data_IF_259751811300
#
_entry.id   IF_259751811300
#
_cell.length_a   1.000
_cell.length_b   1.000
_cell.length_c   1.000
_cell.angle_alpha   90.00
_cell.angle_beta   90.00
_cell.angle_gamma   90.00
#
_symmetry.space_group_name_H-M   'P 1'
#
loop_
_entity.id
_entity.type
_entity.pdbx_description
1 polymer ?
#
# COMPACT_ATOMS: atom_id res chain seq x y z
N UNK A 1 -17.46 -20.17 15.21
CA UNK A 1 -17.77 -18.72 14.10
C UNK A 1 -18.21 -18.17 14.58
N UNK A 2 -18.38 -16.66 15.21
CA UNK A 2 -19.05 -15.29 15.79
C UNK A 2 -19.78 -14.35 15.17
N UNK A 3 -19.62 -14.94 14.10
CA UNK A 3 -21.48 -14.27 13.10
C UNK A 3 -21.01 -12.55 13.30
N UNK A 4 -19.78 -11.95 13.03
CA UNK A 4 -19.26 -11.06 12.84
C UNK A 4 -19.29 -10.17 11.38
N UNK A 5 -19.19 -9.21 11.15
CA UNK A 5 -19.13 -8.68 9.78
C UNK A 5 -17.95 -8.47 9.55
N UNK A 6 -17.72 -8.58 8.09
CA UNK A 6 -16.01 -8.69 7.36
C UNK A 6 -15.94 -7.37 6.91
N UNK A 7 -14.74 -6.86 7.18
CA UNK A 7 -14.42 -5.82 5.91
C UNK A 7 -13.25 -6.17 5.38
N UNK A 8 -13.53 -5.94 3.87
CA UNK A 8 -12.34 -6.56 3.25
C UNK A 8 -11.61 -5.03 2.72
N UNK A 9 -10.30 -4.95 2.79
CA UNK A 9 -9.64 -3.59 1.86
C UNK A 9 -8.70 -3.75 0.46
N UNK A 10 -9.01 -3.46 -0.81
CA UNK A 10 -7.95 -4.14 -1.60
C UNK A 10 -6.75 -2.57 -1.81
N UNK A 11 -5.62 -3.39 -1.86
CA UNK A 11 -4.57 -2.18 -2.54
C UNK A 11 -3.98 -3.00 -3.23
N UNK A 12 -3.57 -2.36 -4.65
CA UNK A 12 -3.26 -2.64 -5.69
C UNK A 12 -3.26 -1.30 -7.08
N UNK A 13 -2.32 -2.31 -8.04
CA UNK A 13 -2.19 -1.30 -9.12
C UNK A 13 -3.86 -1.60 -10.37
N UNK A 14 -3.49 -1.60 -11.51
CA UNK A 14 -4.53 -1.53 -12.61
C UNK A 14 -4.99 -2.61 -12.73
N UNK A 15 -5.26 -3.82 -11.89
CA UNK A 15 -5.71 -5.06 -12.48
C UNK A 15 -6.63 -5.25 -11.32
N UNK A 16 -5.45 -4.60 -10.05
CA UNK A 16 -6.77 -4.50 -8.83
C UNK A 16 -7.63 -3.46 -9.07
N UNK A 17 -7.44 -2.34 -9.61
CA UNK A 17 -8.40 -1.42 -10.12
C UNK A 17 -9.71 -1.61 -11.31
N UNK A 18 -9.60 -2.90 -11.65
CA UNK A 18 -10.37 -3.54 -12.19
C UNK A 18 -10.68 -3.10 -13.74
N UNK A 19 -9.22 -2.59 -14.34
CA UNK A 19 -9.25 -2.56 -15.67
C UNK A 19 -9.11 -3.37 -16.32
N UNK A 20 -9.76 -3.86 -17.42
CA UNK A 20 -10.09 -5.01 -17.93
C UNK A 20 -11.03 -5.96 -17.52
N UNK A 21 -12.13 -5.55 -16.71
CA UNK A 21 -13.06 -6.13 -15.87
C UNK A 21 -13.98 -5.68 -15.82
N UNK A 22 -14.19 -4.15 -16.40
CA UNK A 22 -15.65 -3.68 -16.36
C UNK A 22 -15.52 -2.23 -16.18
N UNK A 23 -14.10 -1.82 -15.33
CA UNK A 23 -13.84 -0.47 -15.45
C UNK A 23 -14.35 0.22 -14.23
N UNK A 24 -14.92 -0.48 -13.53
CA UNK A 24 -15.56 0.13 -12.34
C UNK A 24 -14.96 -0.93 -10.98
N UNK A 25 -14.65 0.01 -9.75
CA UNK A 25 -14.02 -0.15 -8.83
C UNK A 25 -14.24 -1.63 -8.26
N UNK A 26 -16.12 -2.19 -8.23
CA UNK A 26 -16.57 -2.62 -7.89
C UNK A 26 -17.37 -3.66 -8.94
N UNK A 27 -16.67 -3.66 -10.04
CA UNK A 27 -17.45 -4.17 -11.14
C UNK A 27 -17.45 -5.82 -10.88
N UNK A 28 -18.63 -6.45 -11.36
CA UNK A 28 -19.19 -7.58 -10.63
C UNK A 28 -18.14 -8.73 -11.00
N UNK A 29 -17.80 -8.51 -12.20
CA UNK A 29 -16.37 -9.78 -12.94
C UNK A 29 -14.91 -9.48 -12.77
N UNK A 30 -14.82 -8.40 -11.47
CA UNK A 30 -13.58 -8.34 -11.06
C UNK A 30 -13.16 -8.97 -9.95
N UNK A 31 -11.98 -9.40 -9.60
CA UNK A 31 -11.63 -10.15 -8.80
C UNK A 31 -11.94 -10.12 -7.17
N UNK A 32 -12.19 -8.32 -7.18
CA UNK A 32 -12.77 -8.23 -5.48
C UNK A 32 -13.93 -8.63 -5.18
N UNK A 33 -14.56 -8.13 -6.10
CA UNK A 33 -15.95 -8.64 -6.24
C UNK A 33 -16.38 -10.16 -6.44
N UNK A 34 -15.89 -10.86 -7.24
CA UNK A 34 -16.00 -12.05 -7.20
C UNK A 34 -15.54 -12.85 -5.81
N UNK A 35 -14.37 -12.20 -5.07
CA UNK A 35 -14.14 -12.75 -3.74
C UNK A 35 -14.73 -12.73 -2.68
N UNK A 36 -15.19 -11.48 -2.68
CA UNK A 36 -16.58 -10.33 -1.53
C UNK A 36 -17.47 -11.48 -1.99
N UNK A 37 -18.35 -11.60 -3.01
CA UNK A 37 -19.85 -12.30 -3.14
C UNK A 37 -19.43 -13.62 -2.77
N UNK A 38 -18.52 -14.56 -2.64
CA UNK A 38 -17.95 -16.03 -2.80
C UNK A 38 -18.31 -15.91 -0.86
N UNK A 39 -17.19 -15.03 -0.60
CA UNK A 39 -17.41 -14.85 1.14
C UNK A 39 -18.90 -14.61 1.62
N UNK A 40 -19.34 -13.98 1.22
CA UNK A 40 -20.61 -13.85 1.75
C UNK A 40 -21.91 -14.64 1.18
N UNK A 41 -21.79 -15.48 0.41
CA UNK A 41 -22.47 -16.71 0.10
C UNK A 41 -22.19 -17.56 1.12
N UNK A 42 -21.21 -17.95 2.10
CA UNK A 42 -20.41 -18.80 2.55
C UNK A 42 -20.63 -18.39 4.19
N UNK A 43 -20.78 -17.00 4.39
CA UNK A 43 -20.26 -15.90 5.45
C UNK A 43 -21.48 -14.97 5.34
N UNK A 44 -22.53 -15.13 5.47
CA UNK A 44 -23.64 -13.67 4.99
C UNK A 44 -23.80 -12.96 6.04
N UNK A 45 -23.72 -12.10 6.11
CA UNK A 45 -24.13 -10.96 7.02
C UNK A 45 -24.17 -9.38 6.33
N UNK A 46 -25.26 -8.94 6.47
CA UNK A 46 -25.70 -7.49 6.19
C UNK A 46 -24.22 -6.30 6.21
N UNK A 47 -24.39 -6.08 7.17
CA UNK A 47 -22.55 -5.34 7.28
C UNK A 47 -21.30 -5.52 7.35
N UNK A 48 -20.97 -7.05 6.09
CA UNK A 48 -20.24 -7.03 5.39
C UNK A 48 -19.44 -6.02 4.57
N UNK A 49 -18.41 -5.81 4.49
CA UNK A 49 -18.04 -4.20 3.35
C UNK A 49 -16.67 -4.94 2.63
N UNK A 50 -17.21 -4.29 1.07
CA UNK A 50 -15.12 -4.14 0.29
C UNK A 50 -15.22 -2.87 0.14
N UNK A 51 -14.00 -2.51 0.51
CA UNK A 51 -13.60 -1.13 -0.23
C UNK A 51 -12.42 -1.45 -1.05
N UNK A 52 -12.31 -1.19 -2.23
CA UNK A 52 -11.01 -1.10 -3.08
C UNK A 52 -10.49 0.22 -3.27
N UNK A 53 -9.58 0.20 -2.58
CA UNK A 53 -8.68 1.37 -2.67
C UNK A 53 -7.43 1.31 -3.95
N UNK A 54 -7.75 0.70 -4.69
CA UNK A 54 -6.49 0.22 -5.72
C UNK A 54 -7.09 1.41 -6.59
N UNK A 55 -5.29 1.54 -7.38
CA UNK A 55 -5.37 2.97 -8.22
C UNK A 55 -4.67 2.49 -9.08
N UNK A 56 -5.02 2.67 -10.95
CA UNK A 56 -4.50 2.78 -12.02
C UNK A 56 -3.31 3.08 -12.11
N UNK A 57 -1.65 2.28 -12.35
CA UNK A 57 -0.90 2.76 -12.94
C UNK A 57 0.36 3.28 -11.36
N UNK A 58 -0.49 2.31 -10.07
CA UNK A 58 0.56 3.14 -9.16
C UNK A 58 1.16 1.44 -8.60
N UNK A 59 1.91 2.22 -7.66
CA UNK A 59 2.75 0.74 -7.33
C UNK A 59 2.95 1.28 -5.86
N UNK A 60 4.10 0.35 -5.15
CA UNK A 60 4.09 1.05 -3.39
C UNK A 60 5.07 1.89 -3.51
N UNK A 61 6.21 2.19 -4.54
CA UNK A 61 6.39 3.76 -4.03
C UNK A 61 5.20 4.65 -4.14
N UNK A 62 4.18 4.89 -4.22
CA UNK A 62 3.30 5.62 -3.53
C UNK A 62 2.37 5.26 -2.37
N UNK A 63 2.06 3.56 -2.32
CA UNK A 63 1.43 2.81 -1.48
C UNK A 63 1.92 2.74 -0.09
N UNK A 64 3.14 3.01 -0.49
CA UNK A 64 4.46 2.91 0.99
C UNK A 64 3.94 3.78 1.90
N UNK A 65 3.49 5.33 1.41
CA UNK A 65 3.57 6.50 1.99
C UNK A 65 1.99 6.87 2.18
N UNK A 66 1.32 6.36 1.32
CA UNK A 66 0.04 6.90 1.20
C UNK A 66 -1.44 6.06 1.57
N UNK A 67 -0.69 4.78 1.55
CA UNK A 67 -2.07 3.54 2.15
C UNK A 67 -2.94 3.63 3.16
N UNK A 68 -2.53 4.86 3.79
CA UNK A 68 -3.88 5.20 4.86
C UNK A 68 -4.60 5.93 4.53
N UNK A 69 -4.98 6.55 2.96
CA UNK A 69 -5.79 6.68 2.30
C UNK A 69 -6.83 6.18 1.37
N UNK A 70 -5.95 5.01 1.31
CA UNK A 70 -6.94 3.91 0.50
C UNK A 70 -7.39 3.07 1.33
N UNK A 71 -7.36 2.60 2.52
CA UNK A 71 -7.79 1.96 3.66
C UNK A 71 -8.96 2.55 4.82
N UNK A 72 -10.10 1.89 4.59
CA UNK A 72 -10.86 2.51 6.17
C UNK A 72 -9.74 2.58 7.42
N UNK A 73 -10.87 3.36 8.04
CA UNK A 73 -9.98 3.18 9.26
C UNK A 73 -10.15 1.73 10.44
N UNK A 74 -11.07 1.20 9.87
CA UNK A 74 -10.93 -0.31 10.96
C UNK A 74 -11.06 -1.35 9.20
N UNK A 75 -9.93 -2.06 9.44
CA UNK A 75 -10.47 -3.33 8.31
C UNK A 75 -9.80 -4.80 8.99
N UNK A 76 -10.65 -6.09 8.62
CA UNK A 76 -10.43 -7.01 8.63
C UNK A 76 -9.19 -8.26 7.88
N UNK A 77 -9.47 -7.57 6.91
CA UNK A 77 -8.45 -8.42 5.76
C UNK A 77 -8.14 -7.25 4.69
N UNK A 78 -6.62 -7.29 4.17
CA UNK A 78 -6.14 -6.49 3.43
C UNK A 78 -5.67 -7.63 2.35
N UNK A 79 -5.98 -6.98 1.37
CA UNK A 79 -5.21 -8.14 0.12
C UNK A 79 -4.39 -6.83 -0.56
N UNK A 80 -3.37 -7.47 -0.79
CA UNK A 80 -2.07 -6.42 -1.70
C UNK A 80 -1.73 -6.88 -2.93
N UNK A 81 -1.55 -6.28 -4.42
CA UNK A 81 -1.85 -6.83 -5.13
C UNK A 81 -0.87 -6.21 -6.15
N UNK A 82 0.08 -6.35 -6.20
CA UNK A 82 1.41 -5.16 -6.90
C UNK A 82 2.81 -5.96 -7.69
N UNK A 83 2.40 -6.90 -7.70
CA UNK A 83 3.56 -7.92 -8.52
C UNK A 83 4.00 -7.67 -9.58
N UNK A 84 3.13 -6.83 -10.67
CA UNK A 84 3.38 -6.88 -12.23
C UNK A 84 3.49 -5.29 -12.09
N UNK A 85 3.18 -3.85 -11.06
CA UNK A 85 3.22 -2.66 -11.15
C UNK A 85 4.67 -1.95 -10.11
N UNK A 86 5.25 -2.36 -9.76
CA UNK A 86 7.03 -2.62 -8.64
C UNK A 86 7.72 -2.88 -9.83
N UNK A 87 8.93 -1.90 -9.82
CA UNK A 87 9.50 -1.80 -10.57
C UNK A 87 10.58 -3.04 -9.57
N UNK A 88 12.06 -3.85 -10.18
CA UNK A 88 12.89 -4.58 -9.88
C UNK A 88 14.00 -4.00 -9.36
N UNK A 89 13.80 -2.65 -8.37
CA UNK A 89 14.68 -1.91 -7.83
C UNK A 89 14.70 -2.05 -6.32
N UNK A 90 16.18 -1.85 -5.58
CA UNK A 90 16.29 -1.23 -4.39
C UNK A 90 14.85 -0.57 -3.42
N UNK A 91 14.91 0.21 -4.14
CA UNK A 91 13.47 1.35 -3.41
C UNK A 91 12.84 0.82 -3.58
N UNK A 92 12.25 0.24 -4.99
CA UNK A 92 10.63 -0.42 -5.10
C UNK A 92 10.21 -1.41 -3.95
N UNK A 93 11.86 -2.54 -3.71
CA UNK A 93 11.39 -3.38 -2.36
C UNK A 93 11.73 -2.65 -1.27
N UNK A 94 12.22 -1.46 -0.94
CA UNK A 94 12.07 -1.07 0.32
C UNK A 94 10.33 -0.46 0.94
N UNK A 95 10.38 0.52 -0.43
CA UNK A 95 9.04 0.72 -0.01
C UNK A 95 7.69 -0.27 -0.10
N UNK A 96 7.77 -1.48 -1.40
CA UNK A 96 6.92 -2.88 -0.67
C UNK A 96 7.43 -3.05 0.75
N UNK A 97 8.09 -2.88 1.29
CA UNK A 97 8.37 -2.98 2.71
C UNK A 97 7.78 -2.47 3.65
N UNK A 98 8.13 -1.21 3.25
CA UNK A 98 7.35 -0.35 3.61
C UNK A 98 5.68 -0.31 4.09
N UNK A 99 5.23 -0.48 3.17
CA UNK A 99 4.08 -0.54 3.00
C UNK A 99 3.34 -1.57 3.89
N UNK A 100 4.12 -3.09 3.57
CA UNK A 100 3.75 -4.15 4.52
C UNK A 100 3.27 -3.55 6.07
N UNK A 101 5.05 -3.10 6.36
CA UNK A 101 4.96 -3.13 7.68
C UNK A 101 4.34 -2.14 8.45
N UNK A 102 4.26 -0.66 7.16
CA UNK A 102 2.80 -0.35 8.07
C UNK A 102 1.82 -0.55 8.05
N UNK A 103 0.89 -1.32 7.92
CA UNK A 103 0.03 -1.86 7.69
C UNK A 103 -0.27 -3.03 9.14
N UNK A 104 0.58 -3.63 9.32
CA UNK A 104 0.79 -4.78 9.88
C UNK A 104 1.23 -3.80 11.37
N UNK A 105 1.34 -2.98 11.58
CA UNK A 105 1.47 -1.90 12.75
C UNK A 105 0.42 -1.29 13.09
N UNK A 106 -0.75 -1.37 12.20
CA UNK A 106 -1.97 -0.78 12.53
C UNK A 106 -2.84 -1.51 14.00
N UNK A 107 -3.79 -0.38 14.73
CA UNK A 107 -4.10 -0.65 15.63
C UNK A 107 -5.04 -1.51 15.70
N UNK A 108 -5.75 -1.80 13.69
CA UNK A 108 -6.81 -2.70 14.54
C UNK A 108 -6.24 -3.90 13.88
N UNK A 109 -5.05 -4.42 13.60
CA UNK A 109 -4.26 -5.63 13.52
C UNK A 109 -4.91 -6.32 11.99
N UNK A 110 -5.02 -6.00 11.18
CA UNK A 110 -5.43 -6.46 10.39
C UNK A 110 -4.55 -7.95 9.62
N UNK A 111 -5.53 -8.68 9.02
CA UNK A 111 -5.03 -9.83 8.59
C UNK A 111 -4.16 -9.58 6.84
N UNK A 112 -3.15 -9.80 6.41
CA UNK A 112 -2.49 -9.24 5.12
C UNK A 112 -2.48 -10.77 4.79
N UNK A 113 -2.92 -10.55 2.60
CA UNK A 113 -2.78 -11.62 2.22
C UNK A 113 -2.10 -10.72 0.68
N UNK A 114 -0.59 -11.10 0.49
CA UNK A 114 -0.09 -11.02 -0.63
C UNK A 114 -0.42 -11.34 -1.92
N UNK A 115 -0.90 -10.78 -2.92
CA UNK A 115 -1.66 -11.76 -3.82
C UNK A 115 -0.85 -11.38 -5.51
N UNK A 116 -0.21 -12.46 -5.98
CA UNK A 116 0.44 -12.48 -7.31
C UNK A 116 -0.46 -12.58 -7.99
N UNK A 117 -0.64 -11.47 -9.43
CA UNK A 117 -1.03 -11.57 -10.95
C UNK A 117 0.54 -11.81 -11.58
N UNK A 118 0.52 -12.78 -12.39
CA UNK A 118 1.42 -13.50 -13.16
C UNK A 118 0.86 -12.26 -14.81
N UNK A 119 2.07 -11.75 -15.23
CA UNK A 119 2.11 -10.87 -16.06
C UNK A 119 3.14 -11.67 -17.41
N UNK A 120 2.44 -11.84 -18.73
CA UNK A 120 3.59 -11.95 -19.68
C UNK A 120 4.53 -11.12 -20.48
N UNK A 121 3.96 -9.99 -20.30
CA UNK A 121 4.97 -8.27 -19.88
C UNK A 121 5.92 -8.86 -19.17
N UNK A 122 5.56 -8.64 -18.01
CA UNK A 122 6.60 -8.59 -16.40
C UNK A 122 7.53 -9.84 -16.72
N UNK A 123 7.33 -11.11 -17.60
CA UNK A 123 7.22 -12.18 -17.46
C UNK A 123 8.58 -11.47 -19.03
N UNK A 124 8.51 -11.57 -19.92
CA UNK A 124 9.26 -11.17 -20.91
C UNK A 124 10.74 -10.26 -20.59
N UNK A 125 10.16 -9.41 -19.53
CA UNK A 125 11.07 -7.95 -19.54
C UNK A 125 12.19 -9.25 -18.39
N UNK A 126 11.71 -9.89 -17.05
CA UNK A 126 12.36 -10.18 -16.33
C UNK A 126 12.67 -11.71 -15.72
N UNK A 127 12.20 -12.64 -17.05
CA UNK A 127 12.07 -13.50 -16.60
C UNK A 127 11.38 -14.42 -15.63
N UNK A 128 11.48 -15.47 -14.89
CA UNK A 128 11.04 -15.93 -13.72
C UNK A 128 11.20 -15.04 -12.41
N UNK A 129 12.44 -14.38 -12.48
CA UNK A 129 12.53 -13.33 -11.09
C UNK A 129 12.38 -12.06 -11.36
N UNK A 130 10.88 -11.76 -11.51
CA UNK A 130 10.46 -10.32 -11.28
C UNK A 130 9.52 -9.67 -10.19
N UNK A 131 9.48 -8.92 -9.65
CA UNK A 131 9.02 -7.83 -8.63
C UNK A 131 8.84 -8.77 -7.68
N UNK A 132 7.71 -10.11 -8.19
CA UNK A 132 7.51 -11.25 -7.25
C UNK A 132 8.44 -11.38 -6.54
N UNK A 133 9.62 -11.66 -7.13
CA UNK A 133 11.03 -12.37 -6.10
C UNK A 133 11.33 -11.54 -4.90
N UNK A 134 11.20 -9.74 -5.21
CA UNK A 134 11.09 -8.92 -3.93
C UNK A 134 10.12 -8.91 -2.81
N UNK A 135 8.71 -9.59 -3.58
CA UNK A 135 7.71 -9.07 -2.71
C UNK A 135 7.64 -10.97 -1.87
N UNK A 136 8.31 -11.79 -2.07
CA UNK A 136 8.47 -13.01 -1.83
C UNK A 136 9.34 -12.92 -0.66
N UNK A 137 10.40 -12.31 -0.62
CA UNK A 137 11.84 -11.67 0.50
C UNK A 137 10.55 -10.87 1.93
N UNK A 138 9.99 -10.08 1.40
CA UNK A 138 9.05 -9.48 2.32
C UNK A 138 7.77 -10.48 2.90
N UNK A 139 6.95 -11.02 2.03
CA UNK A 139 6.46 -12.07 2.46
C UNK A 139 7.03 -13.42 3.91
N UNK A 140 8.43 -13.77 3.16
CA UNK A 140 8.86 -14.50 4.39
C UNK A 140 9.57 -13.97 5.53
N UNK A 141 9.98 -12.92 5.61
CA UNK A 141 10.32 -12.05 6.44
C UNK A 141 9.43 -11.79 7.66
N UNK A 142 8.21 -11.06 6.80
CA UNK A 142 6.75 -10.34 7.95
C UNK A 142 5.66 -11.76 8.17
N UNK A 143 6.42 -13.01 7.53
CA UNK A 143 5.15 -14.04 7.83
C UNK A 143 3.96 -13.78 7.21
N UNK A 144 3.69 -13.20 5.82
CA UNK A 144 2.65 -12.34 5.25
C UNK A 144 2.42 -13.84 4.22
N UNK A 145 1.55 -14.64 3.97
CA UNK A 145 1.21 -15.52 2.38
C UNK A 145 1.25 -14.77 1.71
N UNK A 146 2.24 -14.59 0.41
CA UNK A 146 1.78 -14.97 -0.72
C UNK A 146 1.42 -15.91 -1.68
N UNK A 147 0.46 -15.74 -1.99
CA UNK A 147 0.04 -16.70 -3.13
C UNK A 147 -0.29 -16.01 -5.12
N UNK A 148 -0.15 -16.96 -5.70
CA UNK A 148 0.01 -16.38 -7.01
C UNK A 148 -0.80 -17.40 -8.52
N UNK A 149 -0.79 -16.50 -9.21
CA UNK A 149 -1.09 -17.08 -10.59
C UNK A 149 -0.33 -17.89 -11.15
N UNK A 150 1.37 -16.87 -10.91
CA UNK A 150 2.60 -17.64 -11.78
C UNK A 150 2.41 -18.93 -11.88
N UNK A 151 2.56 -19.90 -10.91
CA UNK A 151 2.77 -21.22 -10.86
C UNK A 151 1.58 -22.01 -11.58
N UNK A 152 0.73 -21.30 -11.86
CA UNK A 152 -0.30 -22.60 -12.31
C UNK A 152 -0.67 -21.79 -13.88
N UNK A 153 -0.21 -20.84 -14.14
CA UNK A 153 0.19 -20.41 -15.45
C UNK A 153 1.17 -20.58 -16.27
N UNK A 154 2.57 -20.56 -15.46
CA UNK A 154 3.35 -20.21 -16.23
C UNK A 154 3.73 -21.75 -17.20
N UNK A 155 4.13 -22.98 -16.44
CA UNK A 155 4.01 -24.00 -17.70
C UNK A 155 3.69 -24.28 -18.84
N UNK A 156 2.19 -23.98 -19.00
CA UNK A 156 1.68 -24.28 -20.19
C UNK A 156 2.13 -22.57 -20.70
N UNK A 157 2.62 -21.11 -20.09
CA UNK A 157 3.04 -20.15 -20.77
C UNK A 157 4.56 -20.67 -21.85
N UNK A 158 5.08 -21.25 -21.30
CA UNK A 158 6.99 -21.89 -21.38
C UNK A 158 6.02 -22.99 -22.89
N UNK A 159 5.17 -23.64 -22.40
CA UNK A 159 4.79 -24.77 -23.44
C UNK A 159 4.86 -23.88 -24.89
N UNK A 160 3.57 -23.42 -24.91
CA UNK A 160 3.07 -22.46 -25.63
C UNK A 160 2.28 -21.16 -24.87
N UNK A 161 3.23 -19.73 -25.50
CA UNK A 161 2.40 -18.84 -25.21
C UNK A 161 1.19 -18.26 -25.90
N UNK A 162 0.81 -18.72 -26.60
CA UNK A 162 -0.70 -18.23 -26.99
C UNK A 162 -1.76 -19.33 -25.94
N UNK A 163 -1.68 -20.02 -24.95
CA UNK A 163 -2.41 -20.83 -24.03
C UNK A 163 -2.87 -20.47 -22.60
N UNK A 164 -2.11 -19.11 -22.72
CA UNK A 164 -3.07 -18.29 -21.46
C UNK A 164 -3.39 -16.79 -22.12
N UNK A 165 -3.59 -16.64 -23.61
CA UNK A 165 -3.82 -15.29 -24.12
C UNK A 165 -5.30 -14.94 -23.59
N UNK A 166 -5.74 -16.52 -22.91
CA UNK A 166 -8.11 -16.29 -23.39
C UNK A 166 -8.12 -15.60 -22.04
N UNK A 167 -7.02 -15.48 -20.83
CA UNK A 167 -7.32 -14.66 -19.64
C UNK A 167 -6.59 -12.96 -19.81
N UNK A 168 -6.25 -12.88 -20.95
CA UNK A 168 -5.33 -11.20 -20.89
C UNK A 168 -6.50 -10.55 -21.90
N UNK A 169 -6.67 -8.93 -21.23
CA UNK A 169 -7.14 -7.68 -22.51
C UNK A 169 -5.36 -7.42 -22.77
N UNK A 170 -4.47 -7.05 -22.56
CA UNK A 170 -3.26 -7.17 -23.22
C UNK A 170 -2.10 -7.83 -22.37
N UNK A 171 -0.72 -7.73 -22.70
CA UNK A 171 -0.15 -9.01 -22.06
C UNK A 171 0.33 -8.18 -20.14
N UNK A 172 -0.38 -7.04 -19.71
CA UNK A 172 -0.47 -7.35 -18.40
C UNK A 172 -1.92 -7.25 -18.03
N UNK A 173 -2.99 -6.47 -18.72
CA UNK A 173 -4.28 -6.64 -17.84
C UNK A 173 -5.26 -7.71 -18.15
N UNK A 174 -5.51 -8.29 -17.29
CA UNK A 174 -6.49 -9.38 -17.27
C UNK A 174 -7.93 -9.03 -17.50
N UNK A 175 -8.23 -9.45 -18.34
CA UNK A 175 -9.53 -10.05 -18.45
C UNK A 175 -10.65 -10.53 -17.81
N UNK A 176 -12.09 -10.41 -17.87
CA UNK A 176 -13.05 -10.85 -16.53
C UNK A 176 -12.71 -12.77 -16.57
N UNK A 177 -11.78 -13.38 -17.42
CA UNK A 177 -11.70 -14.40 -17.51
C UNK A 177 -10.00 -14.79 -16.38
N UNK A 178 -9.32 -14.17 -16.99
CA UNK A 178 -7.98 -14.08 -15.65
C UNK A 178 -8.56 -13.56 -14.36
N UNK A 179 -9.62 -12.19 -14.74
CA UNK A 179 -9.72 -11.57 -12.90
C UNK A 179 -10.15 -13.40 -11.86
N UNK A 180 -11.05 -14.03 -12.96
CA UNK A 180 -11.88 -15.60 -12.38
C UNK A 180 -10.60 -16.69 -11.64
N UNK A 181 -9.19 -16.45 -12.61
CA UNK A 181 -8.38 -17.13 -11.99
C UNK A 181 -7.69 -16.46 -10.75
N UNK A 182 -7.40 -15.08 -10.89
CA UNK A 182 -7.11 -14.63 -9.63
C UNK A 182 -7.54 -14.51 -8.41
N UNK A 183 -9.36 -14.35 -8.57
CA UNK A 183 -10.06 -15.08 -7.49
C UNK A 183 -10.32 -16.09 -6.76
N UNK A 184 -9.60 -17.09 -8.16
CA UNK A 184 -10.21 -18.39 -7.43
C UNK A 184 -9.06 -18.90 -7.16
N UNK A 185 -8.03 -18.54 -7.26
CA UNK A 185 -6.68 -18.92 -6.26
C UNK A 185 -6.88 -18.25 -5.06
N UNK A 186 -7.63 -17.30 -4.52
CA UNK A 186 -7.72 -16.13 -3.54
C UNK A 186 -8.56 -17.12 -2.85
N UNK A 187 -9.63 -17.36 -3.25
CA UNK A 187 -10.66 -18.44 -3.05
C UNK A 187 -9.99 -19.72 -2.24
N UNK A 188 -9.38 -20.56 -2.65
CA UNK A 188 -8.83 -22.09 -2.93
C UNK A 188 -7.90 -21.79 -1.79
N UNK A 189 -6.89 -20.77 -1.52
CA UNK A 189 -6.44 -20.43 -0.44
C UNK A 189 -7.01 -20.39 1.10
N UNK A 190 -8.08 -19.29 0.78
CA UNK A 190 -9.11 -18.86 2.09
C UNK A 190 -9.88 -20.05 2.75
N UNK A 191 -10.19 -21.27 1.67
CA UNK A 191 -10.61 -22.40 1.49
C UNK A 191 -9.94 -23.42 2.37
N UNK A 192 -9.03 -23.52 1.89
CA UNK A 192 -8.28 -24.13 2.70
C UNK A 192 -7.56 -23.84 4.22
N UNK A 193 -7.54 -22.41 4.53
CA UNK A 193 -7.47 -21.72 5.89
C UNK A 193 -8.48 -21.81 6.44
N UNK A 194 -10.08 -21.84 5.80
CA UNK A 194 -11.05 -22.02 6.42
C UNK A 194 -11.31 -23.55 7.10
N UNK A 195 -10.65 -24.30 6.40
CA UNK A 195 -10.64 -26.14 6.66
C UNK A 195 -9.57 -26.39 7.92
N UNK A 196 -8.45 -25.73 7.73
CA UNK A 196 -7.47 -25.85 8.45
C UNK A 196 -8.06 -25.10 10.28
N UNK A 197 -8.25 -24.26 10.04
CA UNK A 197 -9.35 -23.71 11.09
C UNK A 197 -10.19 -24.52 11.91
N UNK A 198 -11.23 -24.90 11.31
CA UNK A 198 -12.05 -25.79 11.30
C UNK A 198 -11.18 -26.74 12.29
N UNK A 199 -10.73 -27.51 11.75
CA UNK A 199 -9.67 -28.43 11.73
C UNK A 199 -9.16 -28.46 13.37
N UNK A 200 -8.56 -27.32 13.51
CA UNK A 200 -8.02 -27.24 14.74
C UNK A 200 -9.08 -26.17 15.70
N UNK A 201 -9.97 -25.75 15.51
CA UNK A 201 -10.95 -25.48 16.55
C UNK A 201 -12.06 -26.50 16.87
N UNK A 202 -11.94 -27.50 16.30
CA UNK A 202 -12.90 -29.05 16.25
C UNK A 202 -11.67 -30.11 17.18
N UNK A 203 -10.46 -29.81 17.22
CA UNK A 203 -9.51 -30.62 18.07
C UNK A 203 -9.15 -31.91 17.02
N UNK A 204 -9.64 -31.76 15.79
CA UNK A 204 -8.88 -32.77 14.63
C UNK A 204 -7.67 -32.68 14.28
N UNK A 205 -6.90 -31.39 14.71
CA UNK A 205 -6.14 -31.31 14.23
C UNK A 205 -5.07 -30.51 15.72
N UNK A 206 -3.94 -30.80 16.04
CA UNK A 206 -2.90 -30.12 16.97
C UNK A 206 -2.11 -28.80 15.97
N UNK A 207 -2.66 -27.70 15.32
CA UNK A 207 -1.89 -27.04 14.95
C UNK A 207 -2.35 -25.93 16.18
N UNK A 208 -1.01 -25.61 16.27
CA UNK A 208 -1.07 -24.22 16.88
C UNK A 208 -1.30 -22.76 16.43
N UNK A 209 -2.60 -23.16 15.70
CA UNK A 209 -3.49 -21.81 15.85
C UNK A 209 -3.60 -21.50 17.69
N UNK A 210 -2.98 -20.34 17.74
CA UNK A 210 -3.57 -19.62 18.89
C UNK A 210 -4.99 -19.49 18.93
N UNK A 211 -5.34 -20.19 20.00
CA UNK A 211 -6.66 -20.67 20.13
C UNK A 211 -7.39 -19.53 20.37
N UNK A 212 -8.59 -19.37 19.56
CA UNK A 212 -9.83 -18.23 19.76
C UNK A 212 -10.88 -18.84 20.75
N UNK A 213 -10.01 -18.86 21.84
CA UNK A 213 -10.92 -19.50 22.89
C UNK A 213 -9.94 -18.75 23.83
N UNK A 214 -10.87 -17.52 23.82
CA UNK A 214 -10.47 -16.68 25.09
C UNK A 214 -12.25 -16.43 25.50
N UNK A 215 -12.23 -16.93 26.04
CA UNK A 215 -13.78 -16.77 27.10
C UNK A 215 -14.64 -15.88 26.33
N UNK A 216 -16.08 -15.80 26.42
CA UNK A 216 -17.08 -14.92 25.79
C UNK A 216 -16.21 -13.51 26.44
N UNK A 217 -16.77 -12.05 25.48
CA UNK A 217 -16.13 -10.93 26.02
C UNK A 217 -16.40 -10.95 26.98
N UNK A 218 -16.01 -11.01 28.44
CA UNK A 218 -15.80 -10.33 30.00
C UNK A 218 -15.89 -9.00 29.36
N UNK A 219 -17.21 -8.33 29.30
CA UNK A 219 -17.65 -6.48 29.43
C UNK A 219 -16.75 -6.23 30.61
N UNK A 220 -15.77 -5.10 29.95
CA UNK A 220 -14.79 -4.78 30.58
C UNK A 220 -15.25 -3.88 31.96
N UNK A 221 -15.30 -4.64 32.99
CA UNK A 221 -15.68 -3.65 34.54
C UNK A 221 -14.36 -3.74 34.96
N UNK A 222 -13.60 -2.34 35.76
CA UNK A 222 -12.97 -2.10 35.99
C UNK A 222 -11.65 -1.74 34.87
N UNK A 223 -11.80 -0.68 34.87
CA UNK A 223 -10.21 0.06 34.28
C UNK A 223 -9.53 0.75 35.05
N UNK A 224 -8.62 -1.11 35.35
CA UNK A 224 -7.13 -0.34 35.60
C UNK A 224 -6.28 -1.24 35.15
N UNK A 225 -5.63 -0.87 33.44
CA UNK A 225 -4.76 -2.30 33.13
C UNK A 225 -4.23 -1.10 31.41
N UNK A 226 -3.02 -0.65 31.76
CA UNK A 226 -2.17 0.15 30.71
C UNK A 226 -2.55 0.65 29.13
N UNK A 227 -3.62 0.89 28.81
CA UNK A 227 -4.20 1.44 27.68
C UNK A 227 -5.37 2.63 28.38
N UNK A 228 -4.93 3.82 28.62
CA UNK A 228 -6.31 4.92 28.20
C UNK A 228 -6.58 5.78 27.27
N UNK A 229 -7.50 5.45 26.95
CA UNK A 229 -8.70 5.65 26.13
C UNK A 229 -10.21 5.69 26.48
N UNK A 230 -10.72 6.53 26.84
CA UNK A 230 -12.37 6.72 27.05
C UNK A 230 -12.68 6.76 25.97
N UNK A 231 -14.30 5.98 26.31
CA UNK A 231 -14.86 5.84 25.53
C UNK A 231 -16.30 4.88 26.03
N UNK A 232 -16.91 6.05 26.03
CA UNK A 232 -18.08 5.42 27.23
C UNK A 232 -19.38 4.23 26.73
N UNK A 233 -19.98 3.07 27.44
CA UNK A 233 -20.66 2.74 27.45
C UNK A 233 -21.57 2.59 28.49
N UNK A 234 -22.40 2.55 28.91
CA UNK A 234 -23.25 2.67 30.22
C UNK A 234 -24.19 1.00 30.83
N UNK A 235 -23.69 0.65 31.51
CA UNK A 235 -24.52 -0.41 32.22
C UNK A 235 -23.55 -2.07 32.07
N UNK A 236 -22.67 -2.42 33.21
CA UNK A 236 -22.92 -3.65 33.98
C UNK A 236 -22.34 -3.79 35.62
N UNK A 237 -22.91 -4.89 36.06
CA UNK A 237 -22.85 -4.93 37.82
C UNK A 237 -21.67 -5.71 38.23
N UNK A 238 -21.20 -5.84 38.81
CA UNK A 238 -20.06 -6.48 39.75
C UNK A 238 -20.71 -7.77 40.24
N UNK A 239 -19.90 -8.77 39.67
CA UNK A 239 -19.67 -10.24 40.19
C UNK A 239 -18.39 -10.99 40.70
N UNK A 240 -18.27 -11.46 41.13
CA UNK A 240 -17.01 -11.67 42.51
C UNK A 240 -16.17 -13.05 41.57
N UNK A 241 -14.83 -13.18 42.21
CA UNK A 241 -13.86 -14.66 41.55
C UNK A 241 -13.76 -15.61 42.43
N UNK A 242 -13.13 -16.42 41.84
CA UNK A 242 -12.45 -17.70 42.78
C UNK A 242 -10.99 -17.81 41.91
N UNK A 243 -10.12 -18.26 43.18
CA UNK A 243 -8.79 -18.50 42.82
C UNK A 243 -8.77 -20.26 42.55
N UNK A 244 -7.46 -20.34 41.37
CA UNK A 244 -6.93 -21.63 41.39
C UNK A 244 -5.84 -21.68 40.86
N UNK A 245 -4.83 -21.94 41.40
CA UNK A 245 -3.62 -21.95 41.54
C UNK A 245 -3.26 -23.16 40.34
N UNK A 246 -3.32 -22.49 39.04
CA UNK A 246 -2.45 -23.38 38.22
C UNK A 246 -0.72 -22.79 37.34
N UNK A 247 0.18 -23.84 37.60
CA UNK A 247 1.36 -23.40 37.05
C UNK A 247 1.34 -22.83 35.37
N UNK A 248 1.43 -21.35 35.34
CA UNK A 248 0.99 -20.86 34.01
C UNK A 248 2.45 -20.94 33.66
N UNK A 249 2.85 -21.82 32.56
CA UNK A 249 3.89 -21.85 31.79
C UNK A 249 3.44 -21.30 30.33
N UNK A 250 3.94 -19.72 30.61
CA UNK A 250 3.43 -18.87 29.61
C UNK A 250 4.21 -18.96 28.28
N UNK A 251 3.36 -20.05 27.79
CA UNK A 251 3.50 -20.72 26.35
C UNK A 251 3.05 -19.95 25.14
N UNK A 252 1.98 -18.72 25.64
CA UNK A 252 1.82 -18.14 25.44
C UNK A 252 1.98 -16.84 24.33
N UNK A 253 2.45 -16.09 25.74
CA UNK A 253 3.50 -14.84 25.33
C UNK A 253 4.79 -15.77 24.40
N UNK A 254 5.31 -16.33 24.45
CA UNK A 254 6.45 -17.13 23.25
C UNK A 254 6.47 -17.03 22.28
N UNK A 255 4.38 -17.72 22.08
CA UNK A 255 3.94 -17.93 20.46
C UNK A 255 3.59 -16.78 20.00
N UNK A 256 3.18 -15.68 20.89
CA UNK A 256 2.99 -14.39 20.58
C UNK A 256 3.79 -13.77 20.05
N UNK A 257 5.42 -13.73 20.71
CA UNK A 257 6.36 -13.09 20.81
C UNK A 257 6.80 -13.36 18.88
N UNK A 258 6.31 -14.45 18.41
CA UNK A 258 7.12 -14.98 17.19
C UNK A 258 5.94 -14.55 15.70
N UNK A 259 4.77 -14.00 16.19
CA UNK A 259 3.88 -13.67 15.73
C UNK A 259 3.49 -11.78 15.29
N UNK A 260 4.50 -11.40 16.51
CA UNK A 260 4.83 -10.22 16.01
C UNK A 260 5.36 -9.68 14.72
N UNK A 261 5.17 -8.49 14.44
CA UNK A 261 6.35 -7.99 13.31
C UNK A 261 7.38 -7.32 13.96
N UNK A 262 8.45 -7.95 13.21
CA UNK A 262 10.15 -7.80 13.53
C UNK A 262 10.38 -6.07 13.90
N UNK A 263 11.02 -6.46 15.27
CA UNK A 263 11.40 -5.06 15.98
C UNK A 263 12.28 -4.20 14.63
N UNK A 264 13.16 -4.99 13.61
CA UNK A 264 13.95 -3.80 12.81
C UNK A 264 13.20 -4.30 11.13
N UNK A 265 13.44 -3.59 10.34
CA UNK A 265 13.35 -3.98 8.84
C UNK A 265 14.17 -4.72 8.45
N UNK A 266 13.81 -5.09 6.74
CA UNK A 266 14.60 -6.38 6.60
C UNK A 266 16.32 -5.76 5.81
N UNK A 267 16.52 -4.42 6.16
CA UNK A 267 17.88 -4.61 5.41
C UNK A 267 18.56 -3.34 6.82
N UNK A 268 17.83 -3.81 8.03
CA UNK A 268 18.82 -3.12 9.51
C UNK A 268 20.35 -3.86 9.79
N UNK A 269 21.57 -3.51 9.80
CA UNK A 269 22.07 -4.06 10.09
C UNK A 269 22.89 -3.52 11.69
N UNK A 270 23.34 -4.62 11.75
CA UNK A 270 23.80 -4.73 13.17
C UNK A 270 24.91 -3.91 13.73
N UNK A 271 25.91 -3.34 12.59
CA UNK A 271 26.65 -2.26 13.01
C UNK A 271 26.37 -0.39 12.24
N UNK A 272 24.94 -0.34 12.01
CA UNK A 272 24.09 0.84 12.19
C UNK A 272 24.45 1.98 12.90
N UNK A 273 25.35 3.10 12.09
CA UNK A 273 25.93 4.27 12.97
C UNK A 273 24.14 5.10 13.70
N UNK A 274 22.96 4.79 13.83
CA UNK A 274 21.92 5.26 13.76
C UNK A 274 20.84 4.31 14.70
N UNK A 275 20.41 4.23 16.07
CA UNK A 275 19.00 3.38 16.56
C UNK A 275 18.12 3.26 15.31
N UNK A 276 17.49 2.31 15.03
CA UNK A 276 16.43 2.02 14.07
C UNK A 276 15.37 2.95 15.03
N UNK A 277 14.54 3.52 13.63
CA UNK A 277 13.33 4.69 14.38
C UNK A 277 12.16 3.86 13.42
N UNK A 278 10.94 3.42 14.35
CA UNK A 278 9.88 2.88 13.55
C UNK A 278 9.65 3.98 12.33
N UNK A 279 8.85 3.04 11.34
CA UNK A 279 8.10 3.81 10.47
C UNK A 279 6.75 4.61 10.86
N UNK A 280 6.56 5.91 9.95
CA UNK A 280 5.57 6.55 10.32
C UNK A 280 5.07 6.98 8.91
N UNK A 281 4.81 6.28 8.24
CA UNK A 281 4.27 6.90 6.74
C UNK A 281 3.10 7.98 6.66
N UNK A 282 3.70 9.01 5.69
CA UNK A 282 3.14 10.11 5.60
C UNK A 282 2.87 10.83 4.77
N UNK A 283 1.62 11.29 3.56
CA UNK A 283 1.59 11.60 2.48
C UNK A 283 0.84 13.23 2.44
N UNK A 284 1.53 14.07 1.70
CA UNK A 284 1.08 15.01 0.68
C UNK A 284 0.77 14.61 -0.73
N UNK A 285 -0.52 14.35 -0.66
CA UNK A 285 -1.03 14.12 -2.22
C UNK A 285 -1.40 15.78 -3.12
N UNK A 286 -1.19 15.66 -4.49
CA UNK A 286 -2.22 17.01 -4.63
C UNK A 286 -3.65 16.72 -5.08
N UNK A 287 -3.84 15.46 -4.65
CA UNK A 287 -5.30 15.01 -4.94
C UNK A 287 -5.70 15.34 -3.91
N UNK A 288 -7.49 17.00 -4.18
CA UNK A 288 -7.77 17.40 -2.67
C UNK A 288 -8.47 15.98 -2.06
N UNK A 289 -9.30 15.41 -3.07
CA UNK A 289 -10.17 14.48 -1.87
C UNK A 289 -9.23 13.74 -1.21
N UNK A 290 -7.71 13.51 -1.08
CA UNK A 290 -6.95 12.83 -0.66
C UNK A 290 -6.72 13.66 0.92
N UNK A 291 -6.27 14.90 0.40
CA UNK A 291 -5.27 15.63 1.44
C UNK A 291 -5.62 16.80 0.32
N UNK A 292 -6.77 17.72 0.77
CA UNK A 292 -6.85 18.93 0.70
C UNK A 292 -6.32 20.06 1.11
N UNK A 293 -4.90 20.66 0.36
CA UNK A 293 -4.26 21.97 0.61
C UNK A 293 -5.02 22.97 0.30
N UNK A 294 -4.52 24.22 1.23
CA UNK A 294 -5.03 25.01 1.57
C UNK A 294 -4.41 26.24 0.44
N UNK A 295 -5.50 26.60 -0.55
CA UNK A 295 -5.06 27.67 -1.71
C UNK A 295 -4.03 28.62 -1.48
N UNK A 296 -3.84 29.51 -0.19
CA UNK A 296 -2.89 30.01 0.37
C UNK A 296 -1.46 30.00 0.12
N UNK A 297 -1.40 28.97 -0.15
CA UNK A 297 0.22 28.07 -0.27
C UNK A 297 0.59 28.38 -1.97
N UNK A 298 -0.55 28.08 -3.12
CA UNK A 298 -0.16 28.12 -4.20
C UNK A 298 -0.36 30.48 -4.59
N UNK A 299 -1.22 31.11 -3.65
CA UNK A 299 -1.29 32.21 -4.10
C UNK A 299 0.11 33.05 -3.86
N UNK A 300 0.02 33.78 -5.41
CA UNK A 300 1.54 34.23 -5.45
C UNK A 300 3.10 33.17 -5.69
N UNK A 301 2.79 32.40 -5.71
CA UNK A 301 4.18 31.03 -5.09
C UNK A 301 4.68 31.36 -6.62
N UNK A 302 4.05 31.29 -8.08
CA UNK A 302 4.01 30.63 -9.59
C UNK A 302 3.78 29.43 -9.56
N UNK A 303 3.21 28.01 -8.59
CA UNK A 303 3.15 27.23 -8.90
C UNK A 303 1.54 27.25 -8.79
N UNK A 304 0.98 25.88 -9.30
CA UNK A 304 -0.89 25.59 -9.55
C UNK A 304 -0.98 24.46 -9.36
N UNK A 305 -2.73 24.24 -8.67
CA UNK A 305 -2.66 22.86 -8.84
C UNK A 305 -3.58 22.54 -9.84
N UNK A 306 -3.38 21.76 -10.46
CA UNK A 306 -4.22 20.67 -11.35
C UNK A 306 -5.01 19.61 -11.15
N UNK A 307 -6.20 19.20 -11.35
CA UNK A 307 -7.66 18.63 -11.00
C UNK A 307 -8.11 18.43 -12.16
N UNK A 308 -8.61 17.16 -12.93
CA UNK A 308 -9.78 16.75 -13.61
C UNK A 308 -10.89 17.29 -13.35
N UNK A 309 -11.63 17.67 -14.29
CA UNK A 309 -12.89 18.02 -14.26
C UNK A 309 -13.87 16.69 -13.13
N UNK A 310 -14.68 17.72 -12.79
CA UNK A 310 -15.60 17.20 -11.30
C UNK A 310 -16.41 16.37 -12.27
N UNK A 311 -16.43 14.99 -12.24
CA UNK A 311 -17.18 13.80 -12.66
C UNK A 311 -16.25 13.09 -13.48
N UNK A 312 -14.74 13.16 -13.86
CA UNK A 312 -14.42 11.94 -14.16
C UNK A 312 -13.65 11.52 -12.40
N UNK A 313 -14.12 10.11 -11.87
CA UNK A 313 -13.64 9.57 -11.25
C UNK A 313 -12.14 8.82 -11.53
N UNK A 314 -11.15 9.57 -11.81
CA UNK A 314 -10.06 9.28 -12.58
C UNK A 314 -9.73 8.63 -11.69
N UNK A 315 -9.36 7.22 -11.38
CA UNK A 315 -9.02 6.09 -10.63
C UNK A 315 -7.01 6.32 -11.06
N UNK A 316 -6.81 7.21 -11.64
CA UNK A 316 -5.61 7.73 -12.12
C UNK A 316 -4.50 8.98 -11.13
N UNK A 317 -4.08 8.38 -10.44
CA UNK A 317 -3.20 9.67 -9.46
C UNK A 317 -2.71 10.57 -10.29
N UNK A 318 -2.07 9.93 -11.06
CA UNK A 318 -1.30 11.18 -12.31
C UNK A 318 -2.31 12.30 -13.00
N UNK A 319 -3.86 11.97 -13.02
CA UNK A 319 -4.46 13.01 -13.12
C UNK A 319 -3.95 14.19 -12.27
N UNK A 320 -3.75 14.23 -11.15
CA UNK A 320 -3.80 15.81 -9.76
C UNK A 320 -1.87 15.61 -9.59
N UNK A 321 -1.68 17.14 -10.00
CA UNK A 321 -0.33 17.04 -9.46
C UNK A 321 -0.54 18.92 -9.41
N UNK A 322 0.27 19.28 -8.81
CA UNK A 322 1.23 20.65 -8.81
C UNK A 322 1.94 21.57 -9.89
N UNK A 323 2.04 22.23 -10.53
CA UNK A 323 2.76 22.60 -11.60
C UNK A 323 3.37 24.45 -11.60
N UNK A 324 4.48 24.30 -12.51
CA UNK A 324 4.56 25.79 -12.58
C UNK A 324 5.74 25.75 -14.44
N UNK A 325 5.63 26.77 -14.67
CA UNK A 325 6.03 26.95 -15.37
C UNK A 325 7.15 28.71 -15.63
N UNK A 326 7.18 28.65 -14.77
CA UNK A 326 7.99 30.36 -14.50
C UNK A 326 9.04 30.03 -13.44
N UNK A 327 10.56 30.10 -14.04
CA UNK A 327 11.31 29.49 -13.25
C UNK A 327 11.32 30.64 -12.33
N UNK A 328 12.89 30.16 -11.31
CA UNK A 328 12.63 30.72 -9.58
C UNK A 328 11.57 30.62 -9.02
N UNK A 329 10.22 30.03 -9.69
CA UNK A 329 8.94 29.68 -8.87
C UNK A 329 9.46 28.78 -7.62
N UNK A 330 8.57 29.05 -6.63
CA UNK A 330 9.00 28.26 -4.99
C UNK A 330 7.40 27.89 -5.11
N UNK A 331 7.62 26.75 -4.33
CA UNK A 331 6.38 26.24 -3.60
C UNK A 331 6.78 25.44 -2.05
N UNK A 332 6.35 25.81 -1.30
CA UNK A 332 6.60 25.04 0.41
C UNK A 332 5.54 24.30 0.72
N UNK A 333 5.37 22.90 1.09
CA UNK A 333 4.75 22.00 1.71
C UNK A 333 4.96 21.72 2.83
N UNK A 334 4.03 21.59 4.00
CA UNK A 334 4.25 21.50 5.68
C UNK A 334 3.94 19.91 5.39
N UNK A 335 4.68 19.18 6.29
CA UNK A 335 4.54 17.39 6.02
C UNK A 335 5.14 17.22 7.92
N UNK A 336 4.57 15.90 8.12
CA UNK A 336 5.01 15.28 9.04
C UNK A 336 6.13 14.13 8.71
N UNK A 337 7.16 13.96 9.76
CA UNK A 337 8.12 12.84 9.28
C UNK A 337 8.14 12.03 10.44
N UNK A 338 8.58 10.88 9.73
CA UNK A 338 8.39 9.41 10.90
C UNK A 338 9.58 8.66 11.16
N UNK A 339 10.52 8.07 10.42
CA UNK A 339 11.69 7.25 10.51
C UNK A 339 12.84 8.14 9.63
N UNK A 340 12.22 9.05 8.90
CA UNK A 340 12.92 10.30 8.15
C UNK A 340 13.52 10.49 6.78
N UNK A 341 12.99 9.31 5.91
CA UNK A 341 13.02 9.73 4.52
C UNK A 341 12.20 10.28 4.15
N UNK A 342 12.69 11.30 2.59
CA UNK A 342 11.96 12.06 2.47
C UNK A 342 12.22 11.83 1.37
N UNK A 343 10.72 11.97 0.16
CA UNK A 343 10.59 11.82 -1.42
C UNK A 343 9.70 12.65 -1.88
N UNK A 344 10.04 13.43 -3.11
CA UNK A 344 9.42 14.12 -4.06
C UNK A 344 9.00 13.16 -5.21
N UNK A 345 7.15 12.70 -5.34
CA UNK A 345 5.96 11.99 -6.09
C UNK A 345 6.20 13.04 -7.38
N UNK A 346 6.22 12.74 -8.49
CA UNK A 346 6.54 13.36 -9.55
C UNK A 346 6.24 12.36 -11.31
N UNK A 347 5.84 13.51 -11.63
CA UNK A 347 5.38 12.45 -13.42
C UNK A 347 6.89 12.85 -14.09
N UNK A 348 7.69 11.56 -14.68
CA UNK A 348 8.29 11.92 -15.92
C UNK A 348 7.70 11.56 -17.27
N UNK A 349 8.58 12.17 -18.00
CA UNK A 349 7.46 12.70 -18.93
C UNK A 349 8.97 12.86 -20.38
N UNK A 350 8.22 12.07 -21.62
CA UNK A 350 8.95 11.56 -22.60
C UNK A 350 9.43 12.54 -23.19
N UNK A 351 11.15 12.93 -23.59
CA UNK A 351 11.97 14.28 -24.01
C UNK A 351 11.48 14.61 -25.60
N UNK A 352 10.53 13.37 -26.09
CA UNK A 352 9.69 14.42 -27.27
C UNK A 352 8.03 15.28 -26.66
N UNK A 353 8.04 15.36 -25.44
CA UNK A 353 6.91 16.10 -24.76
C UNK A 353 7.07 17.30 -24.45
N UNK A 354 8.15 17.63 -23.80
CA UNK A 354 8.77 18.19 -22.91
C UNK A 354 10.39 19.01 -23.35
N UNK A 355 10.77 18.45 -24.50
CA UNK A 355 11.98 18.59 -24.94
C UNK A 355 13.11 18.05 -24.18
N UNK A 356 14.39 18.20 -25.27
CA UNK A 356 15.78 17.64 -24.37
C UNK A 356 16.28 17.24 -23.41
N UNK A 357 16.09 18.51 -22.77
CA UNK A 357 16.51 19.02 -21.10
C UNK A 357 15.06 18.94 -20.56
N UNK A 358 14.02 19.32 -20.69
CA UNK A 358 13.14 19.46 -19.77
C UNK A 358 12.79 20.28 -19.17
N UNK A 359 12.64 20.40 -17.59
CA UNK A 359 12.41 21.01 -16.29
C UNK A 359 13.15 20.35 -15.61
N UNK A 360 13.69 21.55 -14.39
CA UNK A 360 14.10 20.69 -13.41
C UNK A 360 13.99 21.70 -12.21
N UNK A 361 13.68 21.09 -11.46
CA UNK A 361 13.58 21.51 -10.03
C UNK A 361 14.38 21.30 -8.72
N UNK A 362 14.97 22.18 -8.12
CA UNK A 362 15.66 22.40 -6.67
C UNK A 362 14.62 22.05 -5.60
N UNK A 363 14.74 20.44 -4.69
CA UNK A 363 14.29 20.62 -3.70
C UNK A 363 15.19 20.56 -2.86
N UNK A 364 14.79 20.45 -1.19
CA UNK A 364 15.29 20.32 -0.38
C UNK A 364 13.98 20.58 1.41
N UNK A 365 14.80 20.09 2.11
CA UNK A 365 14.02 20.10 3.71
C UNK A 365 14.77 21.35 4.44
N UNK A 366 13.68 21.95 4.87
CA UNK A 366 12.93 22.84 6.19
C UNK A 366 14.50 24.10 5.56
N UNK A 367 15.43 24.47 5.84
CA UNK A 367 16.64 24.65 5.79
C UNK A 367 17.66 24.80 5.45
N UNK A 368 18.20 23.31 4.61
CA UNK A 368 19.00 22.28 4.67
C UNK A 368 19.26 22.87 2.76
N UNK A 369 19.58 23.91 2.88
CA UNK A 369 19.64 24.33 0.72
C UNK A 369 20.73 23.56 0.18
N UNK A 370 21.90 23.33 1.44
CA UNK A 370 23.25 22.56 0.93
C UNK A 370 22.84 21.38 0.64
N UNK A 371 22.02 21.07 1.00
CA UNK A 371 21.67 19.37 0.68
C UNK A 371 20.75 19.26 -0.35
N UNK A 372 20.31 20.42 -1.15
CA UNK A 372 19.18 20.57 -1.99
C UNK A 372 19.00 19.46 -2.94
N UNK A 373 18.17 18.63 -3.71
CA UNK A 373 18.41 17.67 -5.23
C UNK A 373 17.83 18.20 -6.08
N UNK A 374 18.14 17.92 -7.29
CA UNK A 374 17.86 18.38 -8.71
C UNK A 374 17.43 17.10 -9.25
N UNK A 375 16.25 17.74 -9.58
CA UNK A 375 15.30 16.36 -10.10
C UNK A 375 14.77 17.19 -11.61
N UNK A 376 14.96 16.18 -12.45
CA UNK A 376 14.78 16.73 -13.64
C UNK A 376 13.45 15.63 -14.03
N UNK A 377 12.14 16.13 -15.33
CA UNK A 377 11.14 15.62 -15.60
C UNK A 377 11.22 14.94 -16.70
N UNK A 378 12.55 15.42 -17.79
CA UNK A 378 12.68 14.57 -18.78
C UNK A 378 13.40 13.31 -19.00
N UNK A 379 12.72 11.82 -19.47
CA UNK A 379 13.04 11.07 -19.25
C UNK A 379 12.82 10.21 -20.93
N UNK A 380 13.41 9.51 -21.14
CA UNK A 380 13.61 8.77 -22.49
C UNK A 380 12.69 7.35 -22.40
N UNK A 381 11.40 7.49 -22.03
CA UNK A 381 10.11 6.82 -21.73
C UNK A 381 9.00 7.01 -22.85
N UNK A 382 8.35 5.75 -23.00
CA UNK A 382 7.29 5.61 -23.91
C UNK A 382 5.67 6.72 -23.61
N UNK A 383 5.78 7.33 -22.16
CA UNK A 383 4.14 7.48 -21.82
C UNK A 383 4.44 8.00 -20.71
N UNK A 384 4.12 8.79 -20.28
CA UNK A 384 4.63 9.82 -18.84
C UNK A 384 3.97 8.54 -17.93
N UNK A 385 5.22 8.49 -16.62
CA UNK A 385 5.31 7.62 -15.69
C UNK A 385 5.35 8.24 -14.28
N UNK A 386 4.84 8.33 -12.82
CA UNK A 386 5.02 8.59 -11.89
C UNK A 386 6.11 7.98 -11.15
N UNK A 387 6.93 8.63 -10.77
CA UNK A 387 8.32 8.27 -9.99
C UNK A 387 8.26 9.14 -8.77
N UNK A 388 8.71 8.22 -7.81
CA UNK A 388 9.40 8.70 -6.55
C UNK A 388 10.89 8.63 -6.77
N UNK A 389 11.24 10.49 -6.17
CA UNK A 389 12.96 10.49 -5.91
C UNK A 389 12.83 10.79 -4.30
N UNK A 390 14.32 10.29 -3.19
CA UNK A 390 14.33 10.66 -2.25
C UNK A 390 15.13 11.96 -2.28
N UNK A 391 15.19 12.79 -1.81
CA UNK A 391 15.97 13.44 -1.38
C UNK A 391 16.56 14.01 -0.21
N UNK A 392 16.34 13.57 1.16
CA UNK A 392 16.85 13.30 1.63
C UNK A 392 16.30 12.38 3.10
N UNK A 393 17.64 11.83 3.60
CA UNK A 393 17.48 10.87 4.48
C UNK A 393 17.61 11.19 6.25
N UNK A 394 16.99 10.58 6.92
CA UNK A 394 17.24 10.90 8.45
C UNK A 394 16.95 12.26 8.70
N UNK A 395 16.28 12.35 8.43
CA UNK A 395 15.92 13.68 9.03
C UNK A 395 14.68 13.41 10.27
N UNK A 396 14.29 14.87 11.56
CA UNK A 396 14.04 14.47 12.20
C UNK A 396 12.60 13.79 12.53
N UNK A 397 12.45 13.36 13.25
CA UNK A 397 10.65 12.75 13.44
C UNK A 397 10.18 14.42 13.94
N UNK A 398 8.95 14.43 13.85
CA UNK A 398 8.33 15.85 13.75
C UNK A 398 7.83 16.77 12.71
N UNK A 399 7.48 18.02 12.76
CA UNK A 399 6.98 19.11 11.52
C UNK A 399 7.94 19.81 10.54
N UNK A 400 7.79 19.64 9.77
CA UNK A 400 8.79 19.79 8.53
C UNK A 400 8.31 20.64 7.61
N UNK A 401 8.76 21.42 6.39
CA UNK A 401 8.53 21.22 5.29
C UNK A 401 9.25 21.18 4.33
N UNK A 402 8.85 20.72 3.23
CA UNK A 402 9.17 20.73 2.13
C UNK A 402 9.45 22.35 1.07
N UNK A 403 10.81 22.98 0.51
CA UNK A 403 10.65 23.89 -0.18
C UNK A 403 11.41 23.20 -1.56
N UNK A 404 10.44 23.60 -2.73
CA UNK A 404 11.23 23.02 -4.26
C UNK A 404 11.23 24.49 -5.35
N UNK A 405 12.15 24.83 -6.07
CA UNK A 405 11.88 25.83 -6.68
C UNK A 405 12.29 25.27 -8.05
N UNK A 406 11.77 25.56 -9.15
CA UNK A 406 11.68 26.21 -10.59
C UNK A 406 13.04 26.29 -10.99
N UNK A 407 13.61 25.83 -11.92
CA UNK A 407 15.25 25.94 -12.50
C UNK A 407 14.97 26.56 -13.56
N UNK A 408 15.47 27.57 -13.59
CA UNK A 408 15.86 28.73 -15.14
C UNK A 408 15.96 29.98 -15.20
N UNK A 409 15.94 30.61 -16.38
CA UNK A 409 16.01 32.09 -16.27
C UNK A 409 14.66 32.69 -16.68
N UNK A 410 15.24 33.99 -14.84
CA UNK A 410 14.03 34.67 -15.14
C UNK A 410 13.39 35.18 -16.38
N UNK A 411 11.81 35.25 -16.52
CA UNK A 411 11.18 35.85 -17.69
C UNK A 411 11.55 34.85 -19.19
N UNK A 412 11.67 33.58 -19.06
CA UNK A 412 11.26 32.22 -20.05
C UNK A 412 10.65 31.53 -19.54
N UNK A 413 9.90 31.12 -20.05
CA UNK A 413 9.10 30.46 -19.92
C UNK A 413 9.80 28.50 -19.94
N UNK A 414 9.71 27.91 -19.36
CA UNK A 414 10.10 26.60 -19.12
C UNK A 414 8.93 25.59 -19.70
N UNK A 415 8.81 24.11 -20.00
CA UNK A 415 7.99 23.25 -19.45
C UNK A 415 7.22 22.93 -18.39
N UNK A 416 6.49 22.35 -18.52
CA UNK A 416 5.37 22.72 -17.05
C UNK A 416 6.34 21.11 -16.65
N UNK A 417 6.87 21.27 -15.45
CA UNK A 417 7.13 20.29 -14.20
C UNK A 417 5.82 20.39 -13.52
N UNK A 418 6.01 18.92 -13.04
CA UNK A 418 4.33 18.38 -12.43
C UNK A 418 5.01 17.47 -11.26
N UNK A 419 4.78 18.18 -9.62
CA UNK A 419 5.03 17.50 -9.03
C UNK A 419 3.42 17.05 -8.22
N UNK A 420 3.50 15.39 -8.38
CA UNK A 420 1.85 14.57 -7.99
C UNK A 420 2.04 14.78 -6.04
N UNK A 421 3.34 14.79 -5.66
CA UNK A 421 2.94 14.66 -4.26
C UNK A 421 4.45 14.80 -3.50
N UNK A 422 4.48 14.54 -2.07
CA UNK A 422 5.61 14.91 -1.23
C UNK A 422 5.07 13.72 0.10
N UNK A 423 6.36 12.27 -0.05
CA UNK A 423 6.16 11.52 1.10
C UNK A 423 7.39 11.69 1.99
N UNK A 424 6.93 10.99 3.40
CA UNK A 424 8.17 10.65 4.41
C UNK A 424 7.41 9.30 4.78
N UNK A 425 8.78 8.84 5.44
CA UNK A 425 8.62 7.82 6.09
C UNK A 425 9.07 7.97 7.46
#
# INVERSE_FOLDING_TARGET
MTGQPLTVSILGGSVSACHGAGDDPLASRCYPSRFFQWWNSIFPHPASELTNGAMRRINSDYFGFCNAHHIPDNVDLIIIELDVDDATSEQSFENFELLVRSILMRPDQPAVIMLGHFSPQTHQTYAFAGPDHWHNIVAQFYDVPHISTKPILYPNYISDPTSIQKYYADPVLLNPNGHEILADVLIAYLQTQICSAWNAGTGRTVDILPVLAGDAPKQPTDARGLFGGIGQRKGAAAGAGSEGTAIDLDMSNAVYAQMRVPQSRINTRTNDARPFEEVAPYCVSANDLINPLPPSLFFGSGWHAFHPSTGSSSLQTSAHYWYSTLPTSKIRIPMKVGAGDIGIYYLREPRRDVGQEGSTVECWVDDNYGGARQISNAADIGEATPTLELIDHFVTRGSHFVECQLMGEEGRSVPAFKIMGIFSS
#
